data_IF_596380129381
#
_entry.id   IF_596380129381
#
_cell.length_a   1.000
_cell.length_b   1.000
_cell.length_c   1.000
_cell.angle_alpha   90.00
_cell.angle_beta   90.00
_cell.angle_gamma   90.00
#
_symmetry.space_group_name_H-M   'P 1'
#
loop_
_entity.id
_entity.type
_entity.pdbx_description
1 polymer ?
#
# COMPACT_ATOMS: atom_id res chain seq x y z
N UNK A 1 -12.01 15.69 12.57
CA UNK A 1 -11.92 14.16 12.37
C UNK A 1 -11.56 13.33 12.17
N UNK A 2 -11.15 12.00 12.84
CA UNK A 2 -10.76 10.81 12.53
C UNK A 2 -10.17 9.87 11.36
N UNK A 3 -8.73 10.30 10.91
CA UNK A 3 -8.11 9.81 9.52
C UNK A 3 -7.46 8.26 9.51
N UNK A 4 -7.91 7.40 9.47
CA UNK A 4 -7.07 6.03 9.12
C UNK A 4 -6.34 5.91 8.23
N UNK A 5 -4.98 5.78 8.20
CA UNK A 5 -3.97 5.89 6.88
C UNK A 5 -3.37 4.15 7.14
N UNK A 6 -4.10 3.37 5.83
CA UNK A 6 -3.23 2.14 6.22
C UNK A 6 -2.30 1.59 5.55
N UNK A 7 -1.37 1.52 5.67
CA UNK A 7 -0.09 0.85 4.66
C UNK A 7 0.25 -0.42 5.52
N UNK A 8 1.47 -1.02 4.45
CA UNK A 8 1.86 -2.58 4.58
C UNK A 8 3.29 -2.60 5.40
N UNK A 9 4.23 -1.94 5.05
CA UNK A 9 5.24 -1.50 5.46
C UNK A 9 5.52 -0.16 6.35
N UNK A 10 6.26 -0.54 7.30
CA UNK A 10 6.97 0.83 7.48
C UNK A 10 7.63 1.75 6.27
N UNK A 11 8.38 1.13 5.78
CA UNK A 11 9.27 2.10 4.84
C UNK A 11 8.40 2.80 3.93
N UNK A 12 7.05 2.38 3.92
CA UNK A 12 6.40 3.21 3.36
C UNK A 12 5.51 4.19 3.95
N UNK A 13 5.36 4.26 5.05
CA UNK A 13 4.85 5.87 5.71
C UNK A 13 6.00 6.60 6.59
N UNK A 14 7.12 5.80 6.68
CA UNK A 14 8.87 6.85 6.99
C UNK A 14 8.82 8.08 6.47
N UNK A 15 8.51 8.65 5.72
CA UNK A 15 8.66 9.98 5.25
C UNK A 15 7.18 11.08 5.66
N UNK A 16 6.13 10.38 6.31
CA UNK A 16 4.97 10.85 6.18
C UNK A 16 5.30 10.78 8.05
N UNK A 17 5.40 9.46 8.41
CA UNK A 17 5.10 9.91 10.00
C UNK A 17 6.55 10.20 10.65
N UNK A 18 7.17 11.09 9.83
CA UNK A 18 8.42 11.69 10.75
C UNK A 18 7.90 13.14 11.37
N UNK A 19 8.55 12.91 12.52
CA UNK A 19 8.02 13.68 14.14
C UNK A 19 6.52 13.25 14.48
N UNK A 20 5.80 12.26 14.26
CA UNK A 20 4.53 12.02 14.46
C UNK A 20 5.21 10.65 15.85
N UNK A 21 3.40 11.11 16.88
CA UNK A 21 3.95 10.21 18.29
C UNK A 21 3.68 8.70 17.95
N UNK A 22 4.59 7.91 18.11
CA UNK A 22 4.37 6.39 18.08
C UNK A 22 3.85 5.85 19.21
N UNK A 23 2.77 5.47 18.85
CA UNK A 23 1.71 4.52 19.59
C UNK A 23 2.23 2.90 19.83
N UNK A 24 2.62 3.10 21.10
CA UNK A 24 2.52 1.48 21.92
C UNK A 24 1.46 0.50 21.33
N UNK A 25 2.44 -0.40 20.90
CA UNK A 25 1.14 -1.71 20.58
C UNK A 25 1.63 -2.92 21.37
N UNK A 26 0.52 -4.35 21.61
CA UNK A 26 1.53 -5.51 21.82
C UNK A 26 2.84 -5.81 21.30
N UNK A 27 3.41 -6.45 22.29
CA UNK A 27 5.08 -6.93 21.40
C UNK A 27 4.58 -8.16 21.24
N UNK A 28 5.35 -8.21 19.55
CA UNK A 28 5.09 -9.68 18.52
C UNK A 28 3.57 -9.67 17.97
N UNK A 29 3.38 -8.35 18.24
CA UNK A 29 1.64 -7.87 16.94
C UNK A 29 2.08 -8.12 15.79
N UNK A 30 3.28 -7.71 15.11
CA UNK A 30 3.23 -7.23 13.69
C UNK A 30 3.42 -6.02 13.43
N UNK A 31 2.25 -4.88 14.32
CA UNK A 31 1.90 -3.70 13.85
C UNK A 31 2.83 -2.59 14.51
N UNK A 32 2.94 -1.42 13.41
CA UNK A 32 3.29 -0.35 13.72
C UNK A 32 2.72 0.88 13.85
N UNK A 33 1.92 1.67 14.89
CA UNK A 33 1.24 2.57 14.79
C UNK A 33 1.83 3.92 15.26
N UNK A 34 1.64 4.69 14.50
CA UNK A 34 1.83 6.37 14.84
C UNK A 34 0.74 7.24 14.45
N UNK A 35 0.58 8.53 15.87
CA UNK A 35 -0.60 9.37 15.87
C UNK A 35 0.05 10.98 15.78
N UNK A 36 -1.04 11.59 14.93
CA UNK A 36 -0.72 12.95 14.97
C UNK A 36 -2.02 13.61 15.05
N UNK A 37 -2.06 14.78 15.64
CA UNK A 37 -2.65 15.59 15.59
C UNK A 37 -2.84 17.09 14.79
N UNK A 38 -3.52 17.31 13.84
CA UNK A 38 -3.36 18.48 13.25
C UNK A 38 -5.03 19.14 12.73
N UNK A 39 -5.19 20.18 12.63
CA UNK A 39 -5.89 21.46 12.81
C UNK A 39 -7.43 20.69 13.32
N UNK A 40 -7.48 20.46 14.96
CA UNK A 40 -8.22 19.30 14.98
C UNK A 40 -8.82 18.34 15.06
N UNK A 41 -8.26 17.92 13.66
CA UNK A 41 -8.16 15.84 13.49
C UNK A 41 -7.27 15.35 13.73
N UNK A 42 -7.85 14.22 14.11
CA UNK A 42 -7.05 12.83 14.51
C UNK A 42 -6.20 12.07 13.41
N UNK A 43 -4.73 11.94 12.66
CA UNK A 43 -4.40 11.20 12.30
C UNK A 43 -3.69 10.01 12.44
N UNK A 44 -3.95 8.66 12.11
CA UNK A 44 -3.75 7.36 12.77
C UNK A 44 -3.07 6.36 11.97
N UNK A 45 -1.40 6.73 11.60
CA UNK A 45 -1.10 5.89 10.52
C UNK A 45 -0.74 4.40 10.91
N UNK A 46 -1.12 3.33 10.41
CA UNK A 46 -0.81 1.67 10.87
C UNK A 46 -0.16 0.70 9.85
N UNK A 47 0.44 0.09 9.93
CA UNK A 47 1.20 -1.18 9.09
C UNK A 47 1.20 -2.56 9.86
N UNK A 48 0.96 -3.17 9.29
CA UNK A 48 0.31 -4.94 9.80
C UNK A 48 1.43 -5.88 9.09
N UNK A 49 2.01 -5.68 8.22
CA UNK A 49 2.72 -6.75 7.17
C UNK A 49 1.97 -6.49 5.66
N UNK A 50 2.47 -7.36 4.22
CA UNK A 50 1.90 -7.36 3.21
C UNK A 50 0.51 -8.15 3.32
N UNK A 51 -0.30 -8.16 2.37
CA UNK A 51 -1.29 -8.92 2.05
C UNK A 51 -2.78 -8.14 3.13
N UNK A 52 -3.74 -8.87 2.47
CA UNK A 52 -5.24 -8.93 2.90
C UNK A 52 -5.45 -8.97 4.77
N UNK A 53 -4.49 -10.04 4.44
CA UNK A 53 -4.58 -10.50 6.30
C UNK A 53 -4.06 -9.40 6.92
N UNK A 54 -3.23 -8.90 7.31
CA UNK A 54 -2.11 -8.22 7.30
C UNK A 54 -2.67 -6.56 7.73
N UNK A 55 -3.66 -6.28 6.46
CA UNK A 55 -4.26 -5.09 5.96
C UNK A 55 -5.37 -5.19 6.88
N UNK A 56 -6.64 -5.70 6.87
CA UNK A 56 -7.37 -5.98 8.03
C UNK A 56 -6.96 -5.79 9.55
N UNK A 57 -5.76 -6.54 9.81
CA UNK A 57 -5.31 -6.33 11.16
C UNK A 57 -4.38 -4.59 11.62
N UNK A 58 -4.40 -4.43 10.43
CA UNK A 58 -3.92 -2.61 10.34
C UNK A 58 -4.96 -1.82 10.87
N UNK A 59 -6.08 -2.47 9.98
CA UNK A 59 -7.32 -1.69 9.52
C UNK A 59 -7.92 -1.66 11.14
N UNK A 60 -7.88 -2.77 11.78
CA UNK A 60 -8.85 -3.24 13.03
C UNK A 60 -8.25 -2.22 14.13
N UNK A 61 -6.54 -2.29 13.80
CA UNK A 61 -5.72 -1.45 15.07
C UNK A 61 -6.23 -0.25 15.04
N UNK A 62 -6.34 0.62 13.84
CA UNK A 62 -6.21 1.74 13.54
C UNK A 62 -8.31 2.43 14.40
N UNK A 63 -9.23 1.10 13.98
CA UNK A 63 -10.03 1.34 14.63
C UNK A 63 -10.44 1.28 16.34
N UNK A 64 -9.41 0.67 16.70
CA UNK A 64 -9.75 0.28 18.31
C UNK A 64 -9.74 0.97 19.07
N UNK A 65 -8.82 2.48 18.91
CA UNK A 65 -8.95 3.77 19.65
C UNK A 65 -9.92 4.67 18.91
N UNK A 66 -11.05 4.43 18.22
CA UNK A 66 -12.03 5.12 17.90
C UNK A 66 -12.58 5.04 16.49
N UNK A 67 -13.62 5.36 16.79
CA UNK A 67 -14.41 5.42 14.91
C UNK A 67 -13.23 6.04 13.98
N UNK A 68 -13.18 6.16 12.45
CA UNK A 68 -12.62 6.46 11.65
C UNK A 68 -13.73 7.12 10.91
N UNK A 69 -13.79 8.39 11.02
CA UNK A 69 -14.67 8.92 9.47
C UNK A 69 -14.02 8.87 8.53
N UNK A 70 -12.66 8.66 7.88
CA UNK A 70 -12.18 8.13 6.80
C UNK A 70 -10.88 7.64 6.22
N UNK A 71 -10.74 6.45 5.71
CA UNK A 71 -9.73 5.93 5.39
C UNK A 71 -8.85 6.12 4.20
N UNK A 72 -7.46 6.07 4.28
CA UNK A 72 -6.65 6.40 3.25
C UNK A 72 -6.17 4.90 2.93
N UNK A 73 -5.98 4.10 1.74
CA UNK A 73 -5.19 2.83 1.32
C UNK A 73 -4.22 3.17 0.57
N UNK A 74 -2.70 3.16 1.24
CA UNK A 74 -1.54 3.77 0.86
C UNK A 74 -0.51 2.55 1.08
N UNK A 75 0.72 3.15 -0.12
CA UNK A 75 1.55 2.27 0.18
C UNK A 75 1.99 2.26 -1.66
N UNK A 76 3.01 0.92 -1.61
CA UNK A 76 3.52 0.57 -2.65
C UNK A 76 2.72 -0.09 -3.87
N UNK A 77 2.79 -0.10 -5.04
CA UNK A 77 1.90 -1.02 -6.03
C UNK A 77 3.30 -1.42 -7.11
N UNK A 78 3.21 -2.18 -7.69
CA UNK A 78 3.39 -2.39 -9.15
C UNK A 78 3.06 -1.95 -10.12
N UNK A 79 3.74 -1.34 -11.29
CA UNK A 79 2.83 -0.99 -12.57
C UNK A 79 2.60 -2.27 -13.49
N UNK A 80 1.33 -1.89 -14.02
CA UNK A 80 0.71 -2.92 -14.98
C UNK A 80 1.26 -2.27 -16.58
N UNK A 81 1.36 -1.09 -16.44
CA UNK A 81 0.71 -0.93 -18.05
C UNK A 81 2.21 0.62 -18.09
N UNK A 82 2.79 1.18 -18.79
CA UNK A 82 3.85 2.29 -19.18
C UNK A 82 2.95 3.43 -18.85
N UNK A 83 1.93 3.62 -18.73
CA UNK A 83 1.02 5.17 -18.07
C UNK A 83 1.76 5.57 -16.98
N UNK A 84 1.96 4.66 -15.59
CA UNK A 84 2.58 5.05 -14.84
C UNK A 84 4.47 4.60 -14.95
N UNK A 85 4.88 5.78 -13.96
CA UNK A 85 6.34 5.41 -13.42
C UNK A 85 6.65 5.06 -12.43
N UNK A 86 7.59 4.49 -12.18
CA UNK A 86 8.32 4.11 -10.95
C UNK A 86 8.77 5.65 -9.75
N UNK A 87 9.11 5.43 -8.34
CA UNK A 87 8.90 6.60 -7.93
C UNK A 87 7.23 7.70 -7.77
N UNK A 88 6.60 7.66 -8.89
CA UNK A 88 5.57 8.85 -8.85
C UNK A 88 4.71 8.15 -8.13
N UNK A 89 3.47 8.98 -7.27
CA UNK A 89 2.56 8.59 -6.93
C UNK A 89 1.16 8.94 -7.54
N UNK A 90 0.21 7.74 -7.11
CA UNK A 90 -0.93 8.06 -7.86
C UNK A 90 -2.17 7.96 -7.12
N UNK A 91 -3.01 8.46 -7.64
CA UNK A 91 -4.45 8.34 -6.80
C UNK A 91 -5.64 7.13 -7.85
N UNK A 92 -6.20 6.12 -6.89
CA UNK A 92 -6.95 5.46 -8.05
C UNK A 92 -8.33 5.85 -7.75
N UNK A 93 -9.03 5.49 -8.45
CA UNK A 93 -10.45 5.57 -9.16
C UNK A 93 -11.19 4.29 -9.09
N UNK A 94 -10.40 3.35 -9.04
CA UNK A 94 -11.64 2.41 -8.86
C UNK A 94 -10.36 0.92 -8.30
N UNK A 95 -10.68 0.16 -7.24
CA UNK A 95 -10.08 -1.14 -6.38
C UNK A 95 -10.57 -2.15 -7.12
N UNK A 96 -10.14 -3.20 -7.46
CA UNK A 96 -10.64 -4.62 -8.06
C UNK A 96 -10.35 -5.63 -7.40
N UNK A 97 -10.90 -6.40 -6.62
CA UNK A 97 -10.32 -7.55 -6.23
C UNK A 97 -10.26 -8.43 -7.04
N UNK A 98 -8.95 -9.17 -7.38
CA UNK A 98 -8.83 -10.15 -8.23
C UNK A 98 -9.57 -11.66 -8.21
N UNK A 99 -9.58 -11.73 -6.76
CA UNK A 99 -9.55 -12.87 -6.19
C UNK A 99 -11.68 -13.17 -6.13
N UNK A 100 -11.82 -11.88 -5.64
CA UNK A 100 -13.28 -12.10 -5.55
C UNK A 100 -14.46 -11.51 -6.89
N UNK A 101 -13.83 -10.84 -7.84
CA UNK A 101 -14.38 -10.00 -9.17
C UNK A 101 -14.29 -8.33 -8.39
N UNK A 102 -14.68 -8.03 -6.88
CA UNK A 102 -15.60 -7.22 -6.54
C UNK A 102 -14.94 -5.82 -6.51
N UNK A 103 -15.40 -4.59 -6.68
CA UNK A 103 -14.91 -3.47 -7.49
C UNK A 103 -15.72 -2.07 -6.15
N UNK A 104 -14.77 -1.53 -6.17
CA UNK A 104 -14.74 -0.66 -5.52
C UNK A 104 -14.42 0.67 -5.86
N UNK A 105 -15.41 1.28 -6.45
CA UNK A 105 -15.50 2.78 -6.89
C UNK A 105 -14.84 4.02 -6.17
N UNK A 106 -13.95 4.79 -6.37
CA UNK A 106 -13.51 5.81 -5.50
C UNK A 106 -13.41 7.14 -5.71
N UNK A 107 -13.55 8.27 -4.85
CA UNK A 107 -14.16 9.58 -5.48
C UNK A 107 -13.08 10.33 -5.83
N UNK A 108 -12.28 10.09 -7.67
CA UNK A 108 -11.60 10.41 -7.95
C UNK A 108 -11.19 10.48 -9.45
N UNK A 109 -11.28 11.99 -10.13
CA UNK A 109 -11.84 11.55 -11.23
C UNK A 109 -10.91 11.86 -12.68
N UNK A 110 -10.11 11.23 -12.31
CA UNK A 110 -8.92 10.46 -13.39
C UNK A 110 -9.19 9.01 -12.96
N UNK A 111 -9.11 8.05 -13.90
CA UNK A 111 -9.19 6.79 -14.33
C UNK A 111 -8.43 6.15 -14.06
N UNK A 112 -8.19 6.00 -12.98
CA UNK A 112 -6.55 4.80 -12.75
C UNK A 112 -7.36 3.77 -11.70
N UNK A 113 -7.09 2.56 -12.28
CA UNK A 113 -7.59 0.91 -11.87
C UNK A 113 -6.58 0.37 -11.24
N UNK A 114 -6.69 0.04 -9.67
CA UNK A 114 -5.80 -1.08 -9.06
C UNK A 114 -6.53 -1.86 -8.96
N UNK A 115 -5.60 -2.92 -9.39
CA UNK A 115 -6.14 -4.48 -9.22
C UNK A 115 -5.57 -5.18 -7.82
N UNK A 116 -6.31 -5.80 -6.79
CA UNK A 116 -5.25 -6.26 -5.44
C UNK A 116 -5.35 -7.78 -5.98
N UNK A 117 -4.13 -8.35 -5.98
CA UNK A 117 -4.01 -9.61 -5.92
C UNK A 117 -3.65 -10.00 -4.47
N UNK A 118 -3.51 -11.54 -3.90
CA UNK A 118 -3.09 -12.68 -2.42
C UNK A 118 -1.97 -12.74 -2.60
N UNK A 119 -0.68 -12.21 -3.77
CA UNK A 119 0.78 -12.98 -3.86
C UNK A 119 1.66 -11.83 -5.19
N UNK A 120 2.59 -11.50 -5.04
CA UNK A 120 3.04 -10.69 -5.87
C UNK A 120 3.40 -11.27 -7.25
N UNK A 121 3.21 -10.22 -7.86
CA UNK A 121 2.69 -10.29 -9.74
C UNK A 121 4.42 -10.65 -10.04
N UNK A 122 4.58 -11.78 -11.16
CA UNK A 122 5.83 -11.36 -11.96
C UNK A 122 5.54 -10.97 -13.21
N UNK A 123 6.15 -10.97 -13.99
CA UNK A 123 6.00 -10.20 -15.64
C UNK A 123 5.40 -10.70 -15.95
N UNK A 124 4.68 -12.03 -16.62
CA UNK A 124 3.35 -12.67 -17.03
C UNK A 124 2.19 -12.35 -16.40
N UNK A 125 2.07 -12.43 -14.85
CA UNK A 125 0.69 -12.02 -14.35
C UNK A 125 0.92 -10.63 -14.35
N UNK A 126 1.42 -9.44 -14.36
CA UNK A 126 1.00 -8.39 -14.47
C UNK A 126 0.45 -8.19 -16.20
N UNK A 127 0.67 -8.84 -16.94
CA UNK A 127 0.77 -8.79 -18.34
C UNK A 127 -1.23 -8.99 -18.46
N UNK A 128 -1.40 -9.93 -17.71
CA UNK A 128 -2.51 -10.94 -17.43
C UNK A 128 -3.18 -10.08 -16.91
N UNK A 129 -2.84 -9.58 -15.59
CA UNK A 129 -3.88 -8.33 -14.74
C UNK A 129 -4.45 -6.95 -15.47
N UNK A 130 -3.20 -6.29 -16.08
CA UNK A 130 -3.46 -4.70 -17.01
C UNK A 130 -4.94 -5.68 -18.23
N UNK A 131 -4.65 -6.98 -18.95
CA UNK A 131 -5.50 -7.21 -19.83
C UNK A 131 -6.67 -6.97 -19.70
N UNK A 132 -6.81 -8.29 -18.54
CA UNK A 132 -7.84 -8.79 -17.72
C UNK A 132 -8.62 -7.44 -17.32
N UNK A 133 -8.54 -6.71 -16.11
CA UNK A 133 -9.11 -5.50 -15.64
C UNK A 133 -8.52 -4.50 -16.22
N UNK A 134 -7.97 -3.60 -17.23
CA UNK A 134 -7.37 -2.79 -17.53
C UNK A 134 -7.36 -1.81 -16.51
N UNK A 135 -6.03 -2.38 -16.00
CA UNK A 135 -5.70 -1.87 -14.22
C UNK A 135 -4.47 -1.76 -14.99
N UNK A 136 -3.83 -0.30 -14.05
CA UNK A 136 -2.70 -0.10 -14.19
C UNK A 136 -1.43 -0.16 -13.42
N UNK A 137 -2.21 -0.27 -12.03
CA UNK A 137 -1.30 -0.44 -10.66
C UNK A 137 -2.38 -2.28 -10.33
N UNK A 138 -1.00 -2.87 -9.92
CA UNK A 138 -0.93 -4.20 -8.92
C UNK A 138 -0.60 -3.51 -7.55
N UNK A 139 -1.74 -4.17 -6.40
CA UNK A 139 -0.97 -4.29 -4.94
C UNK A 139 -1.53 -5.62 -4.22
N UNK A 140 -1.40 -6.10 -2.93
CA UNK A 140 -1.48 -6.97 -2.23
C UNK A 140 -2.62 -6.88 -0.99
N UNK A 141 -3.00 -5.25 -0.71
CA UNK A 141 -3.88 -5.04 0.74
C UNK A 141 -5.29 -3.86 0.52
N UNK A 142 -5.05 -3.41 -0.90
CA UNK A 142 -6.46 -1.95 -0.85
C UNK A 142 -7.74 -2.29 -1.06
N UNK A 143 -7.77 -4.26 -1.76
CA UNK A 143 -9.67 -4.33 -2.05
C UNK A 143 -9.99 -4.89 -0.27
N UNK A 144 -9.17 -5.63 0.17
CA UNK A 144 -9.36 -5.64 1.89
C UNK A 144 -9.37 -4.70 2.91
N UNK A 145 -8.57 -2.86 2.65
CA UNK A 145 -9.07 -2.42 3.23
C UNK A 145 -10.16 -1.64 2.72
N UNK A 146 -10.70 -1.47 1.17
CA UNK A 146 -11.96 -0.95 0.92
C UNK A 146 -13.23 -2.09 0.89
N UNK A 147 -12.79 -3.30 1.19
CA UNK A 147 -14.29 -4.19 1.88
C UNK A 147 -14.82 -3.55 3.19
N UNK A 148 -13.40 -3.77 4.12
CA UNK A 148 -14.04 -3.32 5.50
C UNK A 148 -14.68 -1.63 5.74
N UNK A 149 -13.63 -0.95 5.21
CA UNK A 149 -14.73 0.32 5.04
C UNK A 149 -15.60 0.84 4.31
N UNK A 150 -16.38 -0.07 3.37
CA UNK A 150 -17.30 -0.42 2.39
C UNK A 150 -18.60 -0.88 4.00
N UNK A 151 -18.06 -1.91 4.36
CA UNK A 151 -18.94 -2.63 5.52
C UNK A 151 -19.52 -1.56 6.66
N UNK A 152 -18.30 -0.66 6.81
CA UNK A 152 -18.75 0.12 7.83
C UNK A 152 -19.20 1.35 7.69
N UNK A 153 -19.40 1.97 6.44
CA UNK A 153 -19.86 3.16 5.58
C UNK A 153 -19.09 4.06 5.81
N UNK A 154 -17.65 3.84 5.63
CA UNK A 154 -16.43 4.77 6.02
C UNK A 154 -15.62 5.05 4.60
N UNK A 155 -15.80 6.20 3.75
CA UNK A 155 -14.90 6.78 2.41
C UNK A 155 -13.61 6.13 2.49
N UNK A 156 -13.35 6.11 1.62
CA UNK A 156 -11.79 5.33 0.99
C UNK A 156 -11.75 6.49 -0.01
N UNK A 157 -10.14 6.55 0.51
CA UNK A 157 -8.87 6.82 -0.70
C UNK A 157 -7.83 6.38 -1.03
N UNK A 158 -7.09 6.31 -1.88
CA UNK A 158 -6.38 5.22 -2.59
C UNK A 158 -5.21 5.87 -3.04
N UNK A 159 -4.20 5.92 -2.81
CA UNK A 159 -2.51 6.45 -2.87
C UNK A 159 -1.97 5.53 -3.01
N UNK A 160 -1.09 4.88 -4.46
CA UNK A 160 0.09 4.13 -4.65
C UNK A 160 0.89 4.78 -5.08
N UNK A 161 2.18 4.53 -4.93
CA UNK A 161 3.42 4.92 -5.02
C UNK A 161 3.93 3.62 -6.08
N UNK A 162 4.84 4.07 -7.06
CA UNK A 162 5.13 2.56 -7.80
C UNK A 162 6.63 2.17 -7.12
N UNK A 163 6.62 1.82 -7.21
CA UNK A 163 7.99 0.42 -7.07
C UNK A 163 8.37 -0.11 -7.65
N UNK A 164 7.73 -0.23 -8.73
CA UNK A 164 8.58 -1.28 -9.87
C UNK A 164 7.76 -0.91 -11.38
N UNK A 165 8.82 -0.98 -12.35
CA UNK A 165 8.14 -1.00 -13.97
C UNK A 165 7.39 -2.15 -14.55
N UNK A 166 6.75 -2.27 -15.51
CA UNK A 166 5.74 -3.64 -15.72
C UNK A 166 6.82 -4.44 -16.13
N UNK A 167 8.08 -3.93 -16.45
CA UNK A 167 8.90 -5.30 -16.90
C UNK A 167 10.03 -5.71 -16.60
N UNK A 168 10.09 -5.21 -14.94
CA UNK A 168 10.91 -5.05 -13.71
C UNK A 168 10.95 -6.95 -13.61
N UNK A 169 11.94 -7.44 -13.54
CA UNK A 169 12.51 -8.69 -13.31
C UNK A 169 13.12 -8.90 -12.33
N UNK A 170 12.18 -9.06 -11.12
CA UNK A 170 12.46 -9.53 -9.78
C UNK A 170 12.35 -10.77 -9.17
N UNK A 171 13.31 -11.19 -8.13
CA UNK A 171 13.16 -12.26 -7.61
C UNK A 171 11.74 -12.25 -7.33
N UNK A 172 11.53 -13.85 -7.26
CA UNK A 172 9.97 -14.68 -6.53
C UNK A 172 10.18 -13.97 -5.18
N UNK A 173 9.39 -12.93 -4.42
CA UNK A 173 9.67 -12.78 -3.10
C UNK A 173 8.18 -13.90 -2.52
N UNK A 174 7.34 -14.43 -3.32
CA UNK A 174 6.52 -15.38 -2.37
C UNK A 174 7.26 -15.91 -1.53
N UNK A 175 7.83 -16.86 -1.81
CA UNK A 175 8.39 -18.29 -0.77
C UNK A 175 8.80 -17.31 0.08
N UNK A 176 8.87 -16.32 0.30
CA UNK A 176 9.67 -15.61 1.99
C UNK A 176 8.41 -15.07 2.50
N UNK A 177 7.01 -14.77 2.07
CA UNK A 177 6.22 -14.35 2.75
C UNK A 177 5.87 -15.38 3.56
N UNK A 178 5.43 -15.07 5.27
CA UNK A 178 5.02 -15.94 6.21
C UNK A 178 3.18 -15.44 5.91
N UNK A 179 2.59 -16.15 6.68
CA UNK A 179 1.11 -16.51 6.72
C UNK A 179 0.54 -15.15 7.45
N UNK A 180 1.40 -14.57 7.90
CA UNK A 180 0.95 -12.98 8.90
C UNK A 180 1.47 -12.08 7.82
N UNK A 181 1.88 -12.16 6.66
CA UNK A 181 2.42 -11.45 5.17
C UNK A 181 3.55 -10.23 5.61
N UNK A 182 4.51 -10.86 6.68
CA UNK A 182 5.70 -10.22 6.91
C UNK A 182 6.85 -11.44 6.05
N UNK A 183 7.66 -10.53 5.56
CA UNK A 183 8.74 -11.06 4.94
C UNK A 183 10.11 -11.31 5.89
N UNK A 184 10.54 -12.94 5.85
CA UNK A 184 11.74 -13.61 6.07
C UNK A 184 12.94 -13.13 5.36
N UNK A 185 13.27 -11.71 5.62
CA UNK A 185 14.25 -10.49 5.00
C UNK A 185 15.87 -11.69 5.33
N UNK A 186 15.90 -12.33 6.06
CA UNK A 186 17.39 -12.63 6.56
C UNK A 186 17.51 -14.13 5.19
N UNK A 187 16.28 -15.23 4.91
CA UNK A 187 16.39 -16.06 4.35
C UNK A 187 15.99 -15.08 2.36
N UNK A 188 15.55 -14.59 2.24
CA UNK A 188 15.72 -13.70 1.36
C UNK A 188 17.15 -12.69 0.76
N UNK A 189 17.68 -12.41 1.90
CA UNK A 189 18.65 -11.96 1.31
C UNK A 189 19.44 -12.94 0.83
N UNK A 190 19.71 -14.14 1.97
CA UNK A 190 20.85 -15.18 1.60
C UNK A 190 20.27 -15.38 0.10
N UNK A 191 19.04 -15.75 -0.38
CA UNK A 191 18.76 -16.08 -1.57
C UNK A 191 19.22 -15.59 -2.57
N UNK A 192 19.22 -14.11 -2.76
CA UNK A 192 19.46 -13.49 -3.35
C UNK A 192 20.78 -12.93 -3.42
N UNK A 193 21.68 -12.90 -2.39
CA UNK A 193 23.28 -12.99 -1.99
C UNK A 193 23.97 -13.85 -3.14
N UNK A 194 23.48 -15.25 -3.49
CA UNK A 194 24.00 -15.89 -4.77
C UNK A 194 23.45 -16.20 -6.10
N UNK A 195 23.02 -15.05 -6.21
CA UNK A 195 22.04 -14.53 -7.70
C UNK A 195 22.26 -13.10 -8.32
N UNK A 196 23.63 -12.65 -8.47
CA UNK A 196 24.02 -11.10 -8.96
C UNK A 196 22.92 -10.79 -10.15
N UNK A 197 21.97 -11.64 -10.79
CA UNK A 197 21.11 -11.07 -12.01
C UNK A 197 20.16 -10.28 -11.18
N UNK A 198 19.53 -10.11 -9.85
CA UNK A 198 18.78 -10.12 -8.95
C UNK A 198 19.15 -8.31 -8.84
N UNK A 199 20.46 -8.05 -8.58
CA UNK A 199 21.34 -7.35 -7.78
C UNK A 199 20.70 -5.11 -8.45
N UNK A 200 20.80 -5.78 -9.35
CA UNK A 200 20.55 -4.46 -10.33
C UNK A 200 19.27 -3.83 -10.19
N UNK A 201 18.18 -4.91 -10.34
CA UNK A 201 16.46 -4.54 -10.28
C UNK A 201 16.76 -4.61 -8.59
N UNK A 202 17.17 -5.26 -7.69
CA UNK A 202 17.01 -4.71 -6.13
C UNK A 202 17.09 -3.77 -5.64
N UNK A 203 18.23 -3.20 -6.57
CA UNK A 203 18.88 -1.76 -6.12
C UNK A 203 17.86 -0.75 -7.11
N UNK A 204 17.64 -0.92 -7.86
CA UNK A 204 16.45 -0.11 -8.63
C UNK A 204 15.30 0.08 -7.63
N UNK A 205 14.31 -1.45 -7.56
CA UNK A 205 13.63 -1.23 -6.64
C UNK A 205 13.75 -0.64 -5.52
N UNK A 206 15.13 -0.99 -4.71
CA UNK A 206 14.94 0.21 -3.56
C UNK A 206 15.08 1.69 -3.31
N UNK A 207 15.36 1.68 -4.90
CA UNK A 207 15.59 3.87 -4.94
C UNK A 207 14.23 3.91 -5.84
N UNK A 208 13.40 3.43 -6.57
CA UNK A 208 12.17 3.46 -6.57
C UNK A 208 11.44 3.56 -5.52
N UNK A 209 11.20 2.70 -4.40
CA UNK A 209 10.50 2.66 -3.24
C UNK A 209 10.89 3.71 -2.13
N UNK A 210 11.86 4.36 -2.05
CA UNK A 210 12.56 5.55 -0.89
C UNK A 210 12.10 6.36 -1.89
N UNK A 211 12.39 6.88 -3.17
CA UNK A 211 11.64 7.75 -4.03
C UNK A 211 9.79 8.16 -3.78
N UNK A 212 9.24 6.85 -4.05
CA UNK A 212 7.68 6.47 -3.78
C UNK A 212 7.64 7.10 -2.72
N UNK A 213 7.85 6.42 -1.39
CA UNK A 213 7.52 6.74 -0.36
C UNK A 213 7.55 8.37 -0.29
N UNK A 214 8.39 9.02 -0.89
CA UNK A 214 8.57 10.45 -0.30
C UNK A 214 7.49 11.29 -1.05
N UNK A 215 7.23 10.62 -2.62
CA UNK A 215 6.41 11.13 -3.50
C UNK A 215 4.55 11.27 -2.46
N UNK A 216 4.51 10.14 -1.65
CA UNK A 216 3.24 9.39 -1.61
C UNK A 216 3.25 10.20 -0.66
N UNK A 217 4.08 10.37 0.17
CA UNK A 217 3.99 11.17 1.64
C UNK A 217 3.65 12.48 1.51
N UNK A 218 4.25 13.31 0.03
CA UNK A 218 3.78 14.35 -0.60
C UNK A 218 2.31 14.64 -0.68
N UNK A 219 1.94 13.74 -1.59
CA UNK A 219 0.26 13.78 -1.70
C UNK A 219 -0.42 13.16 -0.48
N UNK A 220 0.07 12.70 0.07
CA UNK A 220 -1.05 12.71 1.27
C UNK A 220 -1.26 14.11 1.78
N UNK A 221 -0.02 14.51 2.26
CA UNK A 221 -0.12 15.96 3.02
C UNK A 221 -0.75 17.09 2.12
N UNK A 222 -0.58 16.88 1.00
CA UNK A 222 -1.41 17.84 0.28
C UNK A 222 -2.73 17.66 0.35
N UNK A 223 -3.05 16.55 -0.13
CA UNK A 223 -4.67 15.50 0.40
C UNK A 223 -5.35 16.17 1.60
N UNK A 224 -4.64 15.95 2.66
CA UNK A 224 -4.67 16.14 3.96
C UNK A 224 -5.37 17.53 4.25
N UNK A 225 -4.60 18.30 3.70
CA UNK A 225 -4.89 20.16 3.46
C UNK A 225 -6.26 20.52 2.38
N UNK A 226 -6.36 19.78 1.03
CA UNK A 226 -6.95 20.41 0.40
C UNK A 226 -8.59 19.66 -0.02
N UNK A 227 -8.33 18.18 0.36
CA UNK A 227 -9.09 16.89 -0.34
C UNK A 227 -10.01 16.82 0.80
N UNK A 228 -10.03 17.31 2.11
CA UNK A 228 -11.13 16.54 3.24
C UNK A 228 -12.18 17.64 3.28
N UNK A 229 -12.21 19.19 3.01
CA UNK A 229 -12.53 19.77 2.89
C UNK A 229 -13.47 20.91 2.01
N UNK A 230 -13.20 19.30 0.67
CA UNK A 230 -14.44 19.43 -0.47
C UNK A 230 -15.58 18.07 0.43
#
# INVERSE_FOLDING_TARGET
>A
MRIGIIAALPGELKPLVRGWTKVPVARGSGIAMWQRERDGDELVAVCAGMGAAAARRAFTAAEFAGSLDTVLTVGWAGALTGDVRPGECYAASEIIDAQTGERFALPVSRRLRLVTTVQVADEREKRRLADSYGAALVDMEAAAVARLAQIRGIPVHCFKAVSDSVGARLPDLNPFLDIDGKLKMAAFLAHVAVRPQFWGALGQLGRNSAGGAKTLAATIEEFLVEGLRK
#
